data_IF_018210839171
#
_entry.id   IF_018210839171
#
_cell.length_a   1.000
_cell.length_b   1.000
_cell.length_c   1.000
_cell.angle_alpha   90.00
_cell.angle_beta   90.00
_cell.angle_gamma   90.00
#
_symmetry.space_group_name_H-M   'P 1'
#
loop_
_entity.id
_entity.type
_entity.pdbx_description
1 polymer ?
#
# COMPACT_ATOMS: atom_id res chain seq x y z
N UNK A 1 23.56 -42.28 43.31
CA UNK A 1 24.10 -41.05 42.69
C UNK A 1 23.54 -41.27 41.21
N UNK A 2 22.67 -40.11 40.79
CA UNK A 2 22.31 -38.76 40.64
C UNK A 2 22.50 -38.22 39.59
N UNK A 3 21.36 -38.07 39.00
CA UNK A 3 21.20 -37.54 37.40
C UNK A 3 21.72 -36.15 37.48
N UNK A 4 22.61 -35.64 36.38
CA UNK A 4 22.48 -34.10 36.29
C UNK A 4 21.85 -34.18 34.78
N UNK A 5 20.59 -33.89 34.50
CA UNK A 5 20.05 -32.98 33.48
C UNK A 5 20.56 -31.54 33.94
N UNK A 6 21.26 -31.10 32.44
CA UNK A 6 22.29 -29.65 32.42
C UNK A 6 21.78 -29.04 30.77
N UNK A 7 20.42 -29.33 30.85
CA UNK A 7 19.74 -27.91 29.31
C UNK A 7 20.49 -26.79 29.25
N UNK A 8 21.21 -26.86 28.11
CA UNK A 8 21.76 -25.58 27.96
C UNK A 8 20.33 -24.57 26.95
N UNK A 9 19.86 -23.83 27.38
CA UNK A 9 18.96 -22.57 26.67
C UNK A 9 20.00 -21.66 26.84
N UNK A 10 20.17 -21.00 25.45
CA UNK A 10 20.62 -19.76 24.89
C UNK A 10 20.15 -19.66 23.33
N UNK A 11 19.32 -18.54 23.17
CA UNK A 11 18.67 -18.44 22.03
C UNK A 11 19.25 -18.12 20.83
N UNK A 12 19.64 -18.57 19.77
CA UNK A 12 19.97 -18.41 18.36
C UNK A 12 18.88 -18.34 17.68
N UNK A 13 18.17 -17.88 17.94
CA UNK A 13 16.75 -17.26 16.77
C UNK A 13 17.83 -16.23 15.64
N UNK A 14 18.67 -17.11 14.86
CA UNK A 14 19.15 -16.34 13.64
C UNK A 14 17.88 -15.11 12.91
N UNK A 15 18.79 -14.40 13.79
CA UNK A 15 18.19 -13.19 13.14
C UNK A 15 18.16 -13.10 11.46
N UNK A 16 16.64 -13.06 10.86
CA UNK A 16 16.63 -13.01 9.41
C UNK A 16 17.42 -12.09 9.59
N UNK A 17 18.41 -11.66 8.81
CA UNK A 17 18.89 -10.62 7.84
C UNK A 17 18.42 -10.14 7.03
N UNK A 18 17.26 -9.12 7.35
CA UNK A 18 16.82 -7.99 6.21
C UNK A 18 17.79 -7.43 5.54
N UNK A 19 18.66 -8.09 4.29
CA UNK A 19 19.26 -7.80 3.38
C UNK A 19 19.10 -6.28 3.05
N UNK A 20 19.77 -5.50 3.70
CA UNK A 20 20.04 -3.96 3.32
C UNK A 20 19.65 -3.72 1.85
N UNK A 21 18.54 -2.78 2.14
CA UNK A 21 18.37 -1.50 0.84
C UNK A 21 17.78 -2.66 -0.15
N UNK A 22 17.04 -3.70 0.16
CA UNK A 22 15.88 -3.18 -1.23
C UNK A 22 15.06 -1.66 -1.15
N UNK A 23 15.74 -0.57 -2.00
CA UNK A 23 14.91 0.06 -2.82
C UNK A 23 13.36 -0.71 -2.93
N UNK A 24 13.01 0.11 -2.19
CA UNK A 24 10.98 -0.38 -2.81
C UNK A 24 11.05 -1.02 -3.95
N UNK A 25 11.15 -2.03 -5.04
CA UNK A 25 10.85 -2.26 -6.13
C UNK A 25 10.02 -1.38 -6.51
N UNK A 26 10.02 -0.35 -7.10
CA UNK A 26 8.90 0.40 -7.81
C UNK A 26 8.27 -0.80 -8.58
N UNK A 27 7.39 -1.03 -8.18
CA UNK A 27 6.12 -1.55 -9.27
C UNK A 27 6.13 -1.08 -9.81
N UNK A 28 6.54 -0.93 -11.11
CA UNK A 28 6.43 0.02 -12.38
C UNK A 28 4.37 -0.43 -12.37
N UNK A 29 3.24 0.36 -11.86
CA UNK A 29 2.51 -0.27 -12.24
C UNK A 29 2.06 -0.78 -12.84
N UNK A 30 1.69 -1.96 -13.56
CA UNK A 30 1.33 -2.36 -14.86
C UNK A 30 0.31 -1.39 -14.95
N UNK A 31 0.33 -0.80 -15.95
CA UNK A 31 -0.53 0.94 -16.27
C UNK A 31 -1.91 0.09 -16.60
N UNK A 32 -2.05 -0.72 -17.37
CA UNK A 32 -2.74 -2.14 -17.99
C UNK A 32 -3.77 -2.41 -16.78
N UNK A 33 -3.51 -2.40 -15.64
CA UNK A 33 -4.12 -3.15 -14.51
C UNK A 33 -5.02 -2.03 -14.17
N UNK A 34 -4.30 -0.91 -13.78
CA UNK A 34 -5.01 0.39 -13.03
C UNK A 34 -6.48 1.20 -13.80
N UNK A 35 -5.43 1.26 -15.51
CA UNK A 35 -6.79 1.54 -16.29
C UNK A 35 -7.79 0.55 -16.45
N UNK A 36 -7.82 -0.91 -16.66
CA UNK A 36 -8.56 -2.03 -17.11
C UNK A 36 -9.01 -2.47 -15.17
N UNK A 37 -8.42 -2.17 -14.26
CA UNK A 37 -9.15 -2.52 -13.37
C UNK A 37 -10.68 -2.91 -13.09
N UNK A 38 -11.34 -3.90 -12.96
CA UNK A 38 -12.62 -3.81 -12.84
C UNK A 38 -13.81 -2.85 -11.49
N UNK A 39 -12.38 -2.84 -10.87
CA UNK A 39 -12.91 -1.94 -8.97
C UNK A 39 -12.45 -0.33 -9.16
N UNK A 40 -13.26 0.73 -8.65
CA UNK A 40 -12.52 1.80 -8.28
C UNK A 40 -11.16 1.84 -8.10
N UNK A 41 -10.45 2.51 -8.62
CA UNK A 41 -9.14 2.15 -7.74
C UNK A 41 -8.63 4.09 -7.78
N UNK A 42 -8.12 4.52 -6.60
CA UNK A 42 -7.22 5.71 -6.57
C UNK A 42 -6.13 5.60 -5.97
N UNK A 43 -4.93 5.67 -6.90
CA UNK A 43 -3.94 6.33 -6.41
C UNK A 43 -3.55 7.61 -5.67
N UNK A 44 -3.04 7.35 -3.78
CA UNK A 44 -2.65 8.32 -3.15
C UNK A 44 -1.01 8.08 -3.15
N UNK A 45 -0.80 9.72 -3.14
CA UNK A 45 0.69 10.71 -2.80
C UNK A 45 0.38 11.62 -1.44
N UNK A 46 1.50 11.50 -1.10
CA UNK A 46 1.91 12.95 0.43
C UNK A 46 2.18 13.66 -0.98
N UNK A 47 1.73 15.17 -0.48
CA UNK A 47 1.66 16.30 -0.61
C UNK A 47 2.14 17.59 0.49
N UNK A 48 3.48 18.34 0.36
CA UNK A 48 3.40 18.93 1.56
C UNK A 48 2.58 18.35 3.19
N UNK A 49 3.01 17.21 3.55
CA UNK A 49 2.59 16.61 4.65
C UNK A 49 1.36 15.69 4.42
N UNK A 50 0.60 15.92 3.76
CA UNK A 50 -0.97 15.59 3.22
C UNK A 50 -1.28 14.51 2.06
N UNK A 51 -2.33 13.60 2.70
CA UNK A 51 -2.66 12.90 1.67
C UNK A 51 -3.45 13.25 0.35
N UNK A 52 -3.01 13.15 -0.79
CA UNK A 52 -3.63 13.70 -1.99
C UNK A 52 -3.56 12.39 -2.86
N UNK A 53 -5.10 12.59 -4.05
CA UNK A 53 -5.24 11.69 -5.18
C UNK A 53 -4.36 12.08 -5.93
N UNK A 54 -3.33 11.31 -6.44
CA UNK A 54 -2.40 11.31 -7.63
C UNK A 54 -3.31 11.16 -9.56
N UNK A 55 -3.98 10.09 -9.21
CA UNK A 55 -4.90 9.47 -10.21
C UNK A 55 -6.03 8.49 -9.75
N UNK A 56 -6.72 8.65 -10.69
CA UNK A 56 -8.08 7.35 -10.63
C UNK A 56 -8.28 6.84 -12.14
N UNK A 57 -8.32 5.46 -11.61
CA UNK A 57 -9.29 4.26 -13.05
C UNK A 57 -10.29 5.20 -13.65
N UNK A 58 -10.50 4.88 -14.83
CA UNK A 58 -11.83 5.00 -15.33
C UNK A 58 -13.03 4.39 -14.61
N UNK A 59 -13.00 3.31 -13.92
CA UNK A 59 -13.81 2.43 -13.44
C UNK A 59 -14.49 3.23 -11.96
N UNK A 60 -13.86 4.25 -11.40
CA UNK A 60 -13.46 4.92 -10.74
C UNK A 60 -14.95 6.39 -11.10
N UNK A 61 -14.84 6.91 -12.11
CA UNK A 61 -15.51 7.83 -12.59
C UNK A 61 -17.40 6.74 -13.31
N UNK A 62 -17.09 5.65 -13.60
CA UNK A 62 -18.54 4.76 -13.81
C UNK A 62 -18.75 4.78 -12.41
N UNK A 63 -18.27 4.13 -11.49
CA UNK A 63 -18.74 4.15 -9.59
C UNK A 63 -19.38 4.79 -9.22
N UNK A 64 -18.95 6.65 -9.36
CA UNK A 64 -18.77 7.41 -7.99
C UNK A 64 -19.67 8.65 -9.17
N UNK A 65 -19.95 9.01 -10.60
CA UNK A 65 -20.36 9.92 -11.55
C UNK A 65 -19.02 11.28 -11.55
N UNK A 66 -17.63 11.14 -11.00
CA UNK A 66 -16.73 12.16 -10.70
C UNK A 66 -15.80 11.64 -11.63
N UNK A 67 -15.04 12.91 -11.86
CA UNK A 67 -14.38 12.52 -12.92
C UNK A 67 -13.32 12.83 -12.27
N UNK A 68 -12.13 11.65 -12.68
CA UNK A 68 -10.96 11.02 -12.64
C UNK A 68 -9.77 12.10 -12.11
N UNK A 69 -9.90 13.25 -13.10
CA UNK A 69 -8.46 14.15 -13.19
C UNK A 69 -9.11 15.40 -12.08
N UNK A 70 -10.31 15.25 -11.78
CA UNK A 70 -11.11 16.13 -10.86
C UNK A 70 -10.64 15.69 -9.17
N UNK A 71 -10.73 14.38 -9.46
CA UNK A 71 -9.91 14.15 -8.27
C UNK A 71 -8.79 14.14 -7.92
N UNK A 72 -7.78 14.26 -8.77
CA UNK A 72 -6.41 14.65 -8.27
C UNK A 72 -6.35 15.98 -7.51
N UNK A 73 -5.23 15.62 -7.05
CA UNK A 73 -4.90 16.88 -6.25
C UNK A 73 -6.04 17.26 -4.76
N UNK A 74 -7.54 16.04 -4.85
CA UNK A 74 -8.08 16.39 -3.87
C UNK A 74 -7.58 15.34 -2.54
N UNK A 75 -7.95 15.53 -1.42
CA UNK A 75 -8.07 14.38 0.01
C UNK A 75 -8.73 13.74 -0.78
N UNK A 76 -8.02 12.10 -0.42
CA UNK A 76 -8.80 10.88 -0.34
C UNK A 76 -10.21 10.95 0.10
N UNK A 77 -10.18 11.41 0.82
CA UNK A 77 -11.84 11.42 1.68
C UNK A 77 -12.72 12.29 1.64
N UNK A 78 -12.25 13.35 0.73
CA UNK A 78 -13.41 14.21 -0.71
C UNK A 78 -13.75 13.71 -1.75
N UNK A 79 -12.90 12.59 -2.25
CA UNK A 79 -12.42 12.09 -3.37
C UNK A 79 -13.72 11.20 -3.47
N UNK A 80 -13.23 10.44 -2.51
CA UNK A 80 -14.13 8.74 -2.27
C UNK A 80 -15.16 8.96 -1.32
N UNK A 81 -16.61 9.35 -1.60
CA UNK A 81 -17.55 8.96 -0.91
C UNK A 81 -17.78 8.17 0.56
N UNK A 82 -17.28 8.56 1.31
CA UNK A 82 -18.22 7.12 2.42
C UNK A 82 -19.07 6.92 2.92
N UNK A 83 -19.97 6.14 2.39
CA UNK A 83 -20.82 5.60 2.29
C UNK A 83 -20.91 5.56 4.24
N UNK A 84 -21.65 5.87 5.12
CA UNK A 84 -22.21 5.98 6.54
C UNK A 84 -22.63 4.46 6.82
#
# INVERSE_FOLDING_TARGET
MGRADGGAVGPDRAGGSLAPGRDPEVVSPSTDFFEHAPDPVVAVGVEDGAAVVRAANPAFEETFGRDADRAAGRPPAEAVPVED
#
